data_IF_653262838316
#
_entry.id   IF_653262838316
#
_cell.length_a   1.000
_cell.length_b   1.000
_cell.length_c   1.000
_cell.angle_alpha   90.00
_cell.angle_beta   90.00
_cell.angle_gamma   90.00
#
_symmetry.space_group_name_H-M   'P 1'
#
loop_
_entity.id
_entity.type
_entity.pdbx_description
1 polymer ?
#
# COMPACT_ATOMS: atom_id res chain seq x y z
N UNK A 1 -2.07 -24.85 -2.71
CA UNK A 1 -1.83 -23.53 -3.79
C UNK A 1 -1.47 -23.70 -5.02
N UNK A 2 -2.54 -23.09 -5.44
CA UNK A 2 -2.14 -23.17 -7.46
C UNK A 2 -1.28 -21.94 -7.68
N UNK A 3 -0.24 -22.26 -8.77
CA UNK A 3 0.48 -21.66 -9.32
C UNK A 3 0.51 -19.89 -9.79
N UNK A 4 -0.84 -19.97 -10.10
CA UNK A 4 -1.41 -18.73 -10.18
C UNK A 4 -1.64 -17.04 -9.05
N UNK A 5 -1.81 -18.46 -7.43
CA UNK A 5 -1.81 -17.64 -6.85
C UNK A 5 -0.55 -16.94 -6.47
N UNK A 6 0.52 -17.88 -6.87
CA UNK A 6 2.19 -17.40 -6.63
C UNK A 6 2.61 -16.15 -7.26
N UNK A 7 1.90 -16.17 -8.78
CA UNK A 7 1.85 -15.09 -9.54
C UNK A 7 1.21 -13.42 -9.74
N UNK A 8 0.17 -13.75 -8.93
CA UNK A 8 -0.33 -12.71 -8.24
C UNK A 8 0.27 -12.42 -7.46
N UNK A 9 0.32 -12.82 -5.96
CA UNK A 9 1.15 -12.62 -4.67
C UNK A 9 2.09 -11.55 -5.43
N UNK A 10 3.39 -12.39 -5.86
CA UNK A 10 4.54 -11.47 -6.58
C UNK A 10 4.29 -10.42 -7.54
N UNK A 11 3.53 -10.28 -8.38
CA UNK A 11 3.08 -9.16 -8.76
C UNK A 11 2.72 -7.87 -8.06
N UNK A 12 1.90 -8.38 -7.09
CA UNK A 12 1.19 -7.27 -5.88
C UNK A 12 2.27 -6.96 -4.97
N UNK A 13 3.01 -7.52 -4.58
CA UNK A 13 4.41 -7.47 -3.89
C UNK A 13 5.12 -6.40 -4.99
N UNK A 14 5.87 -6.33 -6.07
CA UNK A 14 6.41 -5.74 -6.54
C UNK A 14 5.55 -4.41 -7.02
N UNK A 15 4.32 -4.53 -7.51
CA UNK A 15 3.32 -3.46 -7.60
C UNK A 15 3.39 -2.11 -5.91
N UNK A 16 3.61 -2.94 -5.06
CA UNK A 16 3.30 -2.14 -3.48
C UNK A 16 4.49 -1.89 -3.08
N UNK A 17 5.71 -2.84 -3.34
CA UNK A 17 7.16 -1.78 -3.46
C UNK A 17 7.38 -0.77 -4.47
N UNK A 18 6.59 -0.64 -5.10
CA UNK A 18 6.71 0.57 -6.21
C UNK A 18 6.19 1.42 -5.37
N UNK A 19 5.27 1.75 -4.79
CA UNK A 19 4.86 2.81 -4.13
C UNK A 19 4.13 3.80 -5.06
N UNK A 20 4.22 5.41 -4.76
CA UNK A 20 4.00 6.66 -5.80
C UNK A 20 4.21 6.46 -7.03
N UNK A 21 5.73 5.95 -7.06
CA UNK A 21 6.83 5.41 -8.41
C UNK A 21 5.04 4.72 -9.20
N UNK A 22 4.47 4.10 -8.80
CA UNK A 22 3.71 3.16 -9.35
C UNK A 22 4.89 2.05 -10.69
N UNK A 23 4.38 1.27 -11.23
CA UNK A 23 5.46 0.09 -11.94
C UNK A 23 4.46 0.12 -13.78
N UNK A 24 4.54 0.26 -14.84
CA UNK A 24 3.99 0.04 -16.03
C UNK A 24 4.14 -1.62 -16.42
N UNK A 25 2.94 -1.38 -16.76
CA UNK A 25 2.06 -3.33 -16.56
C UNK A 25 3.50 -4.13 -17.64
N UNK A 26 3.81 -3.40 -18.79
CA UNK A 26 4.80 -3.62 -19.33
C UNK A 26 6.49 -4.40 -19.31
N UNK A 27 6.45 -3.40 -17.96
CA UNK A 27 7.78 -4.25 -17.36
C UNK A 27 7.68 -5.27 -16.37
N UNK A 28 6.54 -4.51 -15.64
CA UNK A 28 6.22 -5.84 -14.00
C UNK A 28 5.95 -7.02 -14.91
N UNK A 29 5.64 -7.31 -16.26
CA UNK A 29 5.47 -8.47 -16.84
C UNK A 29 6.26 -9.23 -17.05
N UNK A 30 7.26 -8.50 -17.82
CA UNK A 30 8.64 -8.60 -18.50
C UNK A 30 9.26 -9.18 -16.89
N UNK A 31 9.09 -8.71 -15.59
CA UNK A 31 9.96 -9.01 -14.09
C UNK A 31 9.66 -10.27 -13.55
N UNK A 32 8.11 -10.53 -14.16
CA UNK A 32 7.63 -11.95 -13.48
C UNK A 32 7.80 -13.08 -14.73
N UNK A 33 8.00 -12.97 -15.54
CA UNK A 33 8.24 -13.93 -16.94
C UNK A 33 7.24 -14.21 -17.51
N UNK A 34 6.24 -13.43 -17.35
CA UNK A 34 4.68 -13.90 -17.83
C UNK A 34 3.58 -12.99 -19.08
N UNK A 35 3.33 -13.69 -20.01
CA UNK A 35 2.68 -13.38 -21.11
C UNK A 35 1.90 -12.01 -20.74
N UNK A 36 2.15 -10.73 -21.73
CA UNK A 36 0.92 -9.90 -21.62
C UNK A 36 -0.44 -10.06 -21.45
N UNK A 37 -1.22 -11.30 -21.91
CA UNK A 37 -2.07 -11.84 -21.85
C UNK A 37 -2.57 -12.16 -20.23
N UNK A 38 -1.19 -13.36 -19.67
CA UNK A 38 -1.72 -13.63 -18.69
C UNK A 38 -1.57 -12.28 -17.53
N UNK A 39 -0.95 -11.36 -17.39
CA UNK A 39 -0.07 -10.30 -17.00
C UNK A 39 -1.11 -9.09 -16.86
N UNK A 40 -2.16 -9.26 -18.08
CA UNK A 40 -3.48 -8.46 -17.78
C UNK A 40 -4.46 -8.91 -17.22
N UNK A 41 -4.88 -10.24 -17.47
CA UNK A 41 -5.65 -10.76 -16.54
C UNK A 41 -5.30 -10.69 -14.88
N UNK A 42 -3.97 -11.06 -14.57
CA UNK A 42 -3.83 -10.58 -13.26
C UNK A 42 -3.79 -9.10 -12.55
N UNK A 43 -3.70 -8.23 -13.65
CA UNK A 43 -3.77 -6.92 -13.10
C UNK A 43 -5.43 -6.67 -13.02
N UNK A 44 -6.22 -6.71 -14.01
CA UNK A 44 -7.97 -6.46 -13.86
C UNK A 44 -8.72 -7.39 -12.62
N UNK A 45 -7.83 -8.77 -11.89
CA UNK A 45 -8.28 -9.42 -10.93
C UNK A 45 -8.02 -8.41 -9.59
N UNK A 46 -6.43 -8.17 -9.65
CA UNK A 46 -6.20 -6.84 -8.35
C UNK A 46 -6.72 -6.08 -8.61
N UNK A 47 -7.48 -5.12 -9.36
CA UNK A 47 -7.98 -4.14 -9.29
C UNK A 47 -9.73 -4.23 -8.93
N UNK A 48 -9.87 -5.22 -9.79
CA UNK A 48 -11.78 -5.82 -9.05
C UNK A 48 -11.42 -6.57 -7.96
N UNK A 49 -10.54 -6.67 -6.75
CA UNK A 49 -10.23 -6.53 -5.57
C UNK A 49 -9.83 -5.58 -4.57
N UNK A 50 -9.86 -4.57 -5.69
CA UNK A 50 -9.07 -2.72 -5.00
C UNK A 50 -7.86 -3.11 -4.15
N UNK A 51 -7.38 -3.91 -4.49
CA UNK A 51 -5.79 -3.98 -4.49
C UNK A 51 -5.13 -2.93 -5.08
N UNK A 52 -5.26 -2.69 -5.99
CA UNK A 52 -4.34 -1.30 -6.86
C UNK A 52 -5.08 -0.51 -7.72
N UNK A 53 -5.00 0.21 -8.46
CA UNK A 53 -5.83 1.04 -9.64
C UNK A 53 -4.87 1.48 -10.62
N UNK A 54 -5.14 1.63 -11.99
CA UNK A 54 -4.37 1.87 -13.32
C UNK A 54 -4.55 3.27 -13.77
N UNK A 55 -3.58 3.53 -14.60
CA UNK A 55 -3.21 4.90 -15.41
C UNK A 55 -2.92 4.95 -16.78
N UNK A 56 -3.64 5.29 -17.90
CA UNK A 56 -2.98 5.27 -19.22
C UNK A 56 -1.68 6.06 -19.11
N UNK A 57 -1.05 5.59 -19.44
CA UNK A 57 0.28 5.48 -19.80
C UNK A 57 1.20 5.81 -21.34
N UNK A 58 1.58 6.57 -21.76
CA UNK A 58 2.30 6.52 -23.26
C UNK A 58 3.54 6.51 -22.79
N UNK A 59 3.98 4.85 -22.98
CA UNK A 59 5.14 4.36 -23.09
C UNK A 59 5.66 4.15 -24.26
N UNK A 60 7.05 4.45 -25.03
CA UNK A 60 7.40 4.17 -26.48
C UNK A 60 6.25 4.37 -27.87
N UNK A 61 5.75 5.04 -28.17
CA UNK A 61 4.74 5.58 -28.61
C UNK A 61 3.77 4.10 -28.44
N UNK A 62 3.37 3.34 -27.23
CA UNK A 62 2.60 2.76 -27.07
C UNK A 62 1.66 2.92 -25.56
N UNK A 63 0.52 2.87 -25.68
CA UNK A 63 -0.43 2.75 -24.99
C UNK A 63 -0.34 1.99 -23.41
N UNK A 64 0.03 1.79 -22.67
CA UNK A 64 0.12 0.98 -21.65
C UNK A 64 -0.85 1.23 -19.94
N UNK A 65 -0.57 0.41 -18.86
CA UNK A 65 -0.83 1.13 -17.79
C UNK A 65 0.34 1.18 -17.07
N UNK A 66 0.40 2.24 -16.08
CA UNK A 66 0.93 1.63 -14.94
C UNK A 66 0.01 1.91 -13.93
N UNK A 67 0.72 1.00 -12.97
CA UNK A 67 0.11 0.39 -11.66
C UNK A 67 0.35 0.71 -10.45
N UNK A 68 -0.53 1.06 -9.50
CA UNK A 68 0.07 2.14 -8.13
C UNK A 68 -0.86 0.96 -7.11
N UNK A 69 0.14 0.84 -5.93
CA UNK A 69 -1.19 0.30 -4.76
C UNK A 69 -1.86 0.76 -4.36
N UNK A 70 -3.66 0.65 -4.25
CA UNK A 70 -4.26 1.33 -3.77
C UNK A 70 -4.26 1.67 -2.35
N UNK A 71 -3.79 1.07 -1.34
CA UNK A 71 -3.35 0.56 0.18
C UNK A 71 -2.04 0.99 0.06
N UNK A 72 -1.30 1.91 0.63
CA UNK A 72 0.21 1.11 1.04
C UNK A 72 0.07 0.23 2.22
N UNK A 73 0.84 -1.06 1.86
CA UNK A 73 0.97 -1.52 3.34
C UNK A 73 1.66 -0.62 4.57
N UNK A 74 0.69 -1.25 5.33
CA UNK A 74 1.33 -0.42 6.86
C UNK A 74 2.42 -1.23 7.35
N UNK A 75 3.76 -0.72 7.23
CA UNK A 75 4.25 -1.35 7.44
C UNK A 75 4.69 -1.05 9.48
N UNK A 76 5.48 -1.72 10.00
CA UNK A 76 5.88 -1.34 11.51
C UNK A 76 6.55 -0.46 11.21
N UNK A 77 7.19 -0.05 10.60
CA UNK A 77 7.82 1.77 10.87
C UNK A 77 7.11 2.03 10.67
N UNK A 78 6.05 2.47 10.10
CA UNK A 78 4.47 3.51 10.39
C UNK A 78 3.76 3.66 11.52
N UNK A 79 4.52 3.14 12.43
CA UNK A 79 4.19 2.76 13.26
C UNK A 79 4.67 3.29 15.15
N UNK A 80 6.21 2.96 14.55
CA UNK A 80 7.43 2.60 15.62
C UNK A 80 7.25 3.63 16.43
N UNK A 81 7.17 5.22 15.97
CA UNK A 81 7.15 6.60 16.36
C UNK A 81 5.76 7.03 17.09
N UNK A 82 4.94 5.96 17.13
CA UNK A 82 3.58 6.27 17.69
C UNK A 82 3.51 7.08 19.01
N UNK A 83 3.13 7.73 19.83
CA UNK A 83 3.34 7.86 20.97
C UNK A 83 2.54 6.51 21.93
N UNK A 84 1.79 6.06 21.41
CA UNK A 84 0.55 5.42 22.55
C UNK A 84 1.50 3.68 22.26
N UNK A 85 2.41 3.33 21.59
CA UNK A 85 3.16 2.10 21.99
C UNK A 85 3.93 1.80 23.14
N UNK A 86 4.60 3.19 23.55
CA UNK A 86 4.97 3.17 24.91
C UNK A 86 4.87 4.14 26.19
N UNK A 87 3.26 4.24 25.78
CA UNK A 87 2.44 5.48 26.86
C UNK A 87 2.47 5.00 27.68
N UNK A 88 3.11 5.65 28.99
CA UNK A 88 2.74 5.53 30.36
C UNK A 88 1.26 5.22 31.16
N UNK A 89 0.85 5.95 30.43
CA UNK A 89 -0.70 6.55 31.18
C UNK A 89 -2.03 5.66 29.81
N UNK A 90 -1.45 4.63 28.91
CA UNK A 90 -2.34 3.32 27.80
C UNK A 90 -3.13 2.79 29.17
N UNK A 91 -2.44 2.48 30.09
CA UNK A 91 -3.71 1.33 31.09
C UNK A 91 -5.06 2.58 31.56
N UNK A 92 -5.04 3.64 31.61
CA UNK A 92 -5.73 5.02 32.27
C UNK A 92 -6.15 5.41 30.47
N UNK A 93 -5.78 5.40 29.70
CA UNK A 93 -6.26 5.99 27.99
C UNK A 93 -7.05 5.07 27.61
N UNK A 94 -8.48 5.82 27.80
CA UNK A 94 -9.77 5.10 27.12
C UNK A 94 -11.32 6.13 27.27
N UNK A 95 -12.07 5.30 26.41
CA UNK A 95 -13.44 6.11 26.10
C UNK A 95 -14.17 7.03 27.30
N UNK A 96 -13.93 6.54 28.53
CA UNK A 96 -14.45 7.09 30.09
C UNK A 96 -13.65 7.45 31.03
N UNK A 97 -12.40 8.07 30.89
CA UNK A 97 -11.40 8.57 31.39
C UNK A 97 -11.13 9.88 31.17
N UNK A 98 -10.43 10.45 31.81
CA UNK A 98 -10.29 11.86 32.14
C UNK A 98 -8.70 12.01 30.78
N UNK A 99 -8.14 11.19 30.66
CA UNK A 99 -7.41 10.78 29.36
C UNK A 99 -7.69 10.22 28.51
N UNK A 100 -8.04 10.44 27.40
CA UNK A 100 -8.65 9.86 25.81
C UNK A 100 -7.35 10.32 24.62
N UNK A 101 -7.33 9.55 23.70
CA UNK A 101 -6.84 9.51 22.67
C UNK A 101 -7.49 10.60 22.01
N UNK A 102 -8.90 10.95 21.69
CA UNK A 102 -8.71 12.69 20.97
C UNK A 102 -8.81 13.78 21.81
N UNK A 103 -8.07 13.44 23.25
CA UNK A 103 -7.75 14.75 23.93
C UNK A 103 -6.23 14.92 23.91
N UNK A 104 -5.34 13.61 23.66
CA UNK A 104 -4.13 13.31 23.92
C UNK A 104 -2.83 14.82 22.72
N UNK A 105 -2.58 15.60 23.64
CA UNK A 105 -1.77 16.23 22.62
C UNK A 105 -0.49 15.50 21.73
N UNK A 106 -0.07 14.46 22.36
CA UNK A 106 1.47 14.05 22.32
C UNK A 106 1.00 12.88 20.64
N UNK A 107 -0.82 12.32 20.80
CA UNK A 107 -1.06 11.61 20.06
C UNK A 107 -1.52 12.51 18.64
N UNK A 108 -1.81 13.65 18.65
CA UNK A 108 -2.44 14.83 18.30
C UNK A 108 -0.72 15.32 16.87
N UNK A 109 0.37 15.67 18.18
CA UNK A 109 1.34 16.07 17.67
C UNK A 109 1.70 15.27 16.30
N UNK A 110 1.78 13.54 17.16
CA UNK A 110 2.33 12.64 16.25
C UNK A 110 1.81 12.41 14.93
N UNK A 111 0.33 12.54 14.48
CA UNK A 111 -0.37 12.55 13.77
C UNK A 111 -0.19 13.76 12.78
N UNK A 112 -0.04 15.06 13.46
CA UNK A 112 0.55 16.16 12.05
C UNK A 112 1.65 15.92 11.63
N UNK A 113 2.81 15.44 12.49
CA UNK A 113 3.93 15.08 11.73
C UNK A 113 3.56 14.25 10.35
N UNK A 114 3.47 13.02 10.85
CA UNK A 114 3.19 11.61 9.87
C UNK A 114 2.27 12.46 8.75
N UNK A 115 1.87 13.36 8.75
CA UNK A 115 0.77 13.49 7.93
C UNK A 115 1.41 14.57 6.87
N UNK A 116 2.43 15.06 6.76
CA UNK A 116 3.33 16.20 6.16
C UNK A 116 4.43 15.13 5.36
N UNK A 117 4.52 14.11 5.66
CA UNK A 117 5.54 12.75 4.87
C UNK A 117 4.77 12.46 3.54
#
# INVERSE_FOLDING_TARGET
MTKQNDLERKALEIIMKSGSKGVLQSELWREINVTSREGSRISIRLENRGLIYREPELSRGRWTYRLYPKHHPVSMDSILNCPCISCKENSICGANSVITPNKCEKFTQWILEESFQ
#
